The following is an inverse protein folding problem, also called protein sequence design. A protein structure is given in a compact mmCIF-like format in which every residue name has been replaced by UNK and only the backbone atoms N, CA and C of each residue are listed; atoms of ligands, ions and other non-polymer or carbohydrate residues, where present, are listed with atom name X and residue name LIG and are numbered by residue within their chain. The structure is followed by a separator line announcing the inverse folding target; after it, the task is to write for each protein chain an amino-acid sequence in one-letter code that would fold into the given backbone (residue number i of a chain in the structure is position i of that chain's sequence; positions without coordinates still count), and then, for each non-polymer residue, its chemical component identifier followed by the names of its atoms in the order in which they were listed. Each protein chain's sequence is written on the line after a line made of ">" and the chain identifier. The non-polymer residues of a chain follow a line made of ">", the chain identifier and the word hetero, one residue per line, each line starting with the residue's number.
data_IF_268922511714
#
_entry.id   IF_268922511714
#
_cell.length_a   1.000
_cell.length_b   1.000
_cell.length_c   1.000
_cell.angle_alpha   90.00
_cell.angle_beta   90.00
_cell.angle_gamma   90.00
#
_symmetry.space_group_name_H-M   'P 1'
#
loop_
_entity.id
_entity.type
_entity.pdbx_description
1 polymer ?
#
# COMPACT_ATOMS: atom_id res chain seq x y z
N UNK A 1 3.88 -5.78 -16.38
CA UNK A 1 5.14 -6.43 -16.19
C UNK A 1 5.59 -7.26 -14.99
N UNK A 2 6.30 -8.33 -15.33
CA UNK A 2 6.06 -9.31 -13.91
C UNK A 2 8.43 -9.14 -14.41
N UNK A 3 9.06 -8.67 -13.18
CA UNK A 3 10.43 -8.67 -13.26
C UNK A 3 11.01 -9.27 -11.68
N UNK A 4 12.24 -9.91 -11.56
CA UNK A 4 12.56 -10.42 -10.85
C UNK A 4 13.65 -9.54 -9.78
N UNK A 5 14.18 -9.30 -8.63
CA UNK A 5 15.10 -8.12 -7.93
C UNK A 5 15.34 -8.97 -7.31
N UNK A 6 16.42 -9.91 -7.11
CA UNK A 6 17.32 -10.45 -5.66
C UNK A 6 16.05 -11.98 -5.62
N UNK A 7 15.65 -11.74 -4.97
CA UNK A 7 14.77 -12.75 -4.18
C UNK A 7 13.28 -12.29 -4.72
N UNK A 8 13.00 -10.81 -5.16
CA UNK A 8 11.44 -10.14 -4.76
C UNK A 8 10.92 -10.45 -6.49
N UNK A 9 9.60 -10.58 -6.16
CA UNK A 9 8.75 -10.46 -7.86
C UNK A 9 8.47 -9.27 -7.44
N UNK A 10 8.65 -8.39 -8.30
CA UNK A 10 8.10 -7.03 -9.24
C UNK A 10 7.00 -7.43 -9.97
N UNK A 11 5.81 -7.18 -9.78
CA UNK A 11 4.57 -7.37 -10.73
C UNK A 11 3.39 -5.91 -10.67
N UNK A 12 2.90 -6.29 -11.72
CA UNK A 12 1.78 -5.31 -11.79
C UNK A 12 1.22 -5.56 -10.41
N UNK A 13 0.27 -3.97 -9.69
CA UNK A 13 -0.66 -3.54 -8.82
C UNK A 13 -1.94 -4.86 -9.39
N UNK A 14 -2.88 -5.24 -8.59
CA UNK A 14 -3.91 -6.16 -8.36
C UNK A 14 -4.63 -5.82 -7.48
N UNK A 15 -5.91 -5.38 -7.42
CA UNK A 15 -6.95 -5.21 -6.30
C UNK A 15 -6.73 -5.70 -5.09
N UNK A 16 -6.65 -7.26 -4.93
CA UNK A 16 -6.21 -7.71 -4.21
C UNK A 16 -4.74 -7.38 -3.32
N UNK A 17 -3.85 -6.73 -3.71
CA UNK A 17 -2.69 -6.08 -3.13
C UNK A 17 -3.00 -4.64 -2.02
N UNK A 18 -4.44 -4.01 -2.16
CA UNK A 18 -4.64 -3.10 -1.69
C UNK A 18 -4.62 -3.06 -0.22
N UNK A 19 -5.24 -3.83 0.42
CA UNK A 19 -5.38 -4.37 1.99
C UNK A 19 -3.46 -4.49 2.16
N UNK A 20 -3.00 -5.41 1.74
CA UNK A 20 -1.58 -5.53 2.20
C UNK A 20 -0.44 -4.26 2.29
N UNK A 21 -0.97 -3.46 1.13
CA UNK A 21 -0.30 -2.41 0.72
C UNK A 21 -0.50 -1.57 1.60
N UNK A 22 -1.94 -1.01 1.92
CA UNK A 22 -2.62 -0.35 3.01
C UNK A 22 -2.01 -0.79 4.59
N UNK A 23 -2.16 -1.96 4.92
CA UNK A 23 -1.71 -2.96 5.90
C UNK A 23 -0.13 -2.38 6.38
N UNK A 24 0.79 -2.54 5.42
CA UNK A 24 1.91 -2.06 5.36
C UNK A 24 2.21 -0.53 5.70
N UNK A 25 1.31 0.35 5.15
CA UNK A 25 1.84 2.00 4.80
C UNK A 25 1.25 2.32 6.68
N UNK A 26 0.10 1.74 6.78
CA UNK A 26 -0.28 2.11 8.41
C UNK A 26 0.76 1.43 9.34
N UNK A 27 1.57 0.24 9.23
CA UNK A 27 2.48 0.15 10.41
C UNK A 27 3.55 0.76 10.02
N UNK A 28 4.35 1.43 8.95
CA UNK A 28 5.28 2.28 8.75
C UNK A 28 4.82 3.66 9.78
N UNK A 29 3.36 3.91 9.27
CA UNK A 29 3.24 5.32 10.06
C UNK A 29 3.18 5.24 11.22
N UNK A 30 2.43 4.19 11.93
CA UNK A 30 2.59 3.91 13.48
C UNK A 30 4.21 4.14 13.82
N UNK A 31 5.05 3.71 13.02
CA UNK A 31 6.55 3.38 14.10
C UNK A 31 6.99 4.76 13.88
N UNK A 32 6.85 6.24 13.27
CA UNK A 32 6.40 7.35 13.73
C UNK A 32 6.00 7.72 14.19
N UNK A 33 5.21 7.92 14.97
CA UNK A 33 4.14 7.97 15.64
C UNK A 33 3.02 8.84 14.69
N UNK A 34 2.60 8.43 13.40
CA UNK A 34 1.83 9.24 12.64
C UNK A 34 0.72 8.31 13.00
N UNK A 35 -0.64 9.02 12.59
CA UNK A 35 -2.09 8.54 12.71
C UNK A 35 -2.02 7.96 10.91
N UNK A 36 -2.91 6.85 10.75
CA UNK A 36 -3.63 6.04 10.00
C UNK A 36 -4.78 6.73 9.82
N UNK A 37 -5.32 7.57 8.54
CA UNK A 37 -6.41 8.45 8.56
C UNK A 37 -7.32 7.43 7.03
N UNK A 38 -7.51 6.51 7.61
CA UNK A 38 -8.22 5.76 6.44
C UNK A 38 -9.94 6.86 5.87
N UNK A 39 -10.26 8.03 6.40
CA UNK A 39 -11.21 8.83 5.50
C UNK A 39 -10.78 10.15 5.29
N UNK A 40 -9.47 10.28 5.58
CA UNK A 40 -8.70 11.15 6.01
C UNK A 40 -7.79 11.15 4.75
N UNK A 41 -6.11 11.67 5.12
CA UNK A 41 -5.05 11.63 4.33
C UNK A 41 -4.75 10.46 3.63
N UNK A 42 -5.07 9.05 4.04
CA UNK A 42 -4.83 8.13 3.46
C UNK A 42 -5.92 7.29 2.27
N UNK A 43 -6.90 8.07 2.41
CA UNK A 43 -7.85 7.93 1.29
C UNK A 43 -7.84 6.93 -0.07
N UNK A 44 -6.47 8.25 -0.40
CA UNK A 44 -6.09 7.77 -1.69
C UNK A 44 -5.72 6.17 -1.70
N UNK A 45 -4.92 6.06 -0.97
CA UNK A 45 -4.06 4.30 -0.20
C UNK A 45 -5.66 3.65 -1.09
N UNK A 46 -6.66 3.41 -0.21
CA UNK A 46 -7.39 2.94 -0.08
C UNK A 46 -8.48 2.86 -1.17
N UNK A 47 -8.83 4.08 -2.35
CA UNK A 47 -9.40 4.21 -3.47
C UNK A 47 -8.25 4.19 -4.92
N UNK A 48 -6.90 3.68 -4.46
CA UNK A 48 -6.31 3.80 -5.57
C UNK A 48 -6.43 3.46 -7.11
N UNK A 49 -7.15 2.11 -7.08
CA UNK A 49 -8.17 1.77 -8.79
C UNK A 49 -9.10 2.85 -8.68
N UNK A 50 -9.40 3.80 -8.13
CA UNK A 50 -10.39 4.70 -8.89
C UNK A 50 -9.32 5.81 -9.49
N UNK A 51 -8.31 5.74 -9.47
CA UNK A 51 -6.96 7.08 -10.20
C UNK A 51 -6.53 6.12 -11.32
#
# INVERSE_FOLDING_TARGET
>A
MKKYYREFLIRNWQPNDRKIAANIIGSVLAEYNLNWEPKGADKDVLEVEKF
#
